data_IF_823621369650
#
_entry.id   IF_823621369650
#
_cell.length_a   1.000
_cell.length_b   1.000
_cell.length_c   1.000
_cell.angle_alpha   90.00
_cell.angle_beta   90.00
_cell.angle_gamma   90.00
#
_symmetry.space_group_name_H-M   'P 1'
#
loop_
_entity.id
_entity.type
_entity.pdbx_description
1 polymer ?
#
# COMPACT_ATOMS: atom_id res chain seq x y z
N UNK A 1 -22.42 0.82 17.31
CA UNK A 1 -21.77 1.93 17.11
C UNK A 1 -22.56 3.54 16.63
N UNK A 2 -22.34 4.14 17.48
CA UNK A 2 -23.17 5.83 16.95
C UNK A 2 -21.83 6.51 16.58
N UNK A 3 -21.18 6.58 15.02
CA UNK A 3 -20.64 7.71 14.53
C UNK A 3 -20.95 9.11 15.01
N UNK A 4 -20.21 9.61 15.65
CA UNK A 4 -20.91 11.14 15.84
C UNK A 4 -20.01 11.73 15.05
N UNK A 5 -18.68 11.58 14.51
CA UNK A 5 -18.04 12.55 14.08
C UNK A 5 -17.12 12.30 13.31
N UNK A 6 -16.88 12.29 11.69
CA UNK A 6 -15.33 12.41 10.89
C UNK A 6 -14.53 13.95 10.51
N UNK A 7 -13.79 13.49 11.27
CA UNK A 7 -12.50 14.50 10.71
C UNK A 7 -11.47 14.14 9.68
N UNK A 8 -10.95 14.68 9.04
CA UNK A 8 -10.13 14.90 7.68
C UNK A 8 -9.47 15.97 8.01
N UNK A 9 -8.11 15.50 7.68
CA UNK A 9 -6.84 16.16 7.52
C UNK A 9 -6.02 15.86 6.45
N UNK A 10 -5.56 16.94 5.54
CA UNK A 10 -4.57 16.57 4.56
C UNK A 10 -3.61 16.91 5.27
N UNK A 11 -2.43 15.68 4.68
CA UNK A 11 -0.96 16.13 5.28
C UNK A 11 -0.07 15.81 4.41
N UNK A 12 1.13 16.15 4.02
CA UNK A 12 1.88 15.84 3.69
C UNK A 12 3.61 15.64 4.15
N UNK A 13 3.98 14.24 3.86
CA UNK A 13 5.24 13.23 4.24
C UNK A 13 6.17 13.21 3.35
N UNK A 14 7.32 13.67 3.79
CA UNK A 14 8.93 13.61 2.59
C UNK A 14 9.03 12.19 3.11
N UNK A 15 9.88 11.45 2.25
CA UNK A 15 9.61 10.14 1.99
C UNK A 15 11.36 10.30 2.49
N UNK A 16 11.69 9.21 3.55
CA UNK A 16 13.33 9.29 3.79
C UNK A 16 14.14 8.82 2.40
N UNK A 17 13.55 8.07 1.95
CA UNK A 17 14.14 7.59 0.68
C UNK A 17 13.04 8.11 -0.45
N UNK A 18 13.39 8.60 -1.69
CA UNK A 18 12.53 8.67 -3.01
C UNK A 18 12.22 7.41 -2.95
N UNK A 19 11.01 7.00 -3.87
CA UNK A 19 10.86 5.91 -4.72
C UNK A 19 10.34 6.21 -6.11
N UNK A 20 10.95 5.37 -6.92
CA UNK A 20 10.94 5.56 -8.48
C UNK A 20 10.39 4.04 -9.15
N UNK A 21 9.52 4.77 -10.01
CA UNK A 21 8.23 3.78 -10.63
C UNK A 21 8.92 4.05 -12.00
N UNK A 22 8.59 3.19 -13.15
CA UNK A 22 8.17 3.60 -14.67
C UNK A 22 7.73 4.82 -15.10
N UNK A 23 6.32 5.58 -14.35
CA UNK A 23 6.28 6.88 -14.33
C UNK A 23 6.17 7.54 -13.33
N UNK A 24 7.95 7.38 -12.81
CA UNK A 24 7.93 8.62 -12.03
C UNK A 24 8.47 8.72 -11.09
N UNK A 25 9.18 9.92 -10.03
CA UNK A 25 10.07 9.60 -8.75
C UNK A 25 8.94 10.50 -7.85
N UNK A 26 8.65 9.99 -6.50
CA UNK A 26 8.03 10.45 -5.21
C UNK A 26 9.20 10.51 -4.51
N UNK A 27 9.19 12.17 -3.91
CA UNK A 27 9.76 12.40 -2.75
C UNK A 27 8.68 12.69 -1.70
N UNK A 28 8.10 12.67 -1.67
CA UNK A 28 6.83 13.53 -0.74
C UNK A 28 5.43 12.65 -0.90
N UNK A 29 4.65 12.42 0.06
CA UNK A 29 3.16 11.65 -0.03
C UNK A 29 2.58 13.18 0.59
N UNK A 30 1.53 13.15 -0.35
CA UNK A 30 -0.25 13.73 0.13
C UNK A 30 -0.90 12.99 0.67
N UNK A 31 -1.42 13.08 1.73
CA UNK A 31 -2.47 12.02 2.05
C UNK A 31 -3.19 12.69 2.76
N UNK A 32 -4.47 11.55 2.43
CA UNK A 32 -6.17 12.35 3.25
C UNK A 32 -5.97 11.46 4.80
N UNK A 33 -5.55 11.88 5.88
CA UNK A 33 -6.17 11.24 7.33
C UNK A 33 -7.28 11.20 7.74
N UNK A 34 -8.11 10.08 7.54
CA UNK A 34 -9.77 10.23 8.33
C UNK A 34 -9.04 9.49 9.45
N UNK A 35 -10.24 10.55 10.62
CA UNK A 35 -10.39 10.54 12.20
C UNK A 35 -11.99 10.05 12.45
N UNK A 36 -12.53 8.81 12.66
CA UNK A 36 -13.60 8.62 13.21
C UNK A 36 -13.75 8.46 14.78
N UNK A 37 -14.75 9.57 15.10
CA UNK A 37 -14.98 9.08 16.57
C UNK A 37 -16.53 8.75 17.01
N UNK A 38 -16.59 8.26 18.08
CA UNK A 38 -18.32 7.84 18.37
C UNK A 38 -18.62 8.91 19.51
N UNK A 39 -19.66 8.70 19.69
CA UNK A 39 -20.60 9.52 20.62
C UNK A 39 -19.50 9.27 22.46
N UNK A 40 -19.58 8.07 22.28
CA UNK A 40 -18.90 7.30 23.80
C UNK A 40 -17.14 8.45 23.83
N UNK A 41 -16.52 8.74 22.81
CA UNK A 41 -15.28 9.24 22.87
C UNK A 41 -14.23 7.89 21.92
N UNK A 42 -14.75 7.43 21.77
CA UNK A 42 -13.95 5.95 21.13
C UNK A 42 -13.44 6.70 19.69
N UNK A 43 -12.24 6.37 18.98
CA UNK A 43 -11.50 7.28 18.13
C UNK A 43 -10.90 5.88 17.14
N UNK A 44 -11.04 6.15 16.11
CA UNK A 44 -10.41 4.96 14.96
C UNK A 44 -9.54 5.83 13.92
N UNK A 45 -8.54 5.17 13.05
CA UNK A 45 -8.08 6.15 11.78
C UNK A 45 -7.73 5.60 10.99
N UNK A 46 -7.56 6.24 9.70
CA UNK A 46 -7.73 5.44 8.49
C UNK A 46 -6.94 6.59 7.45
N UNK A 47 -6.49 6.10 6.36
CA UNK A 47 -5.74 7.04 5.33
C UNK A 47 -5.98 6.56 3.90
N UNK A 48 -6.99 7.57 3.20
CA UNK A 48 -6.68 7.97 1.95
C UNK A 48 -5.50 7.87 1.06
N UNK A 49 -5.08 6.67 0.14
CA UNK A 49 -3.52 6.88 0.09
C UNK A 49 -3.25 7.24 -1.54
N UNK A 50 -4.44 7.61 -2.05
CA UNK A 50 -5.19 8.64 -3.15
C UNK A 50 -3.53 9.76 -3.93
N UNK A 51 -2.65 9.45 -4.65
CA UNK A 51 -1.67 10.53 -4.70
C UNK A 51 -1.82 11.59 -5.47
N UNK A 52 -0.77 12.07 -5.43
CA UNK A 52 -0.93 13.57 -6.01
C UNK A 52 -1.62 13.43 -7.37
N UNK A 53 -1.69 12.62 -8.41
CA UNK A 53 -2.70 12.88 -9.56
C UNK A 53 -2.82 11.72 -10.13
N UNK A 54 -3.33 11.44 -11.46
CA UNK A 54 -3.98 9.73 -11.65
C UNK A 54 -2.68 9.26 -12.85
N UNK A 55 -1.84 9.36 -12.50
CA UNK A 55 -0.90 8.35 -13.14
C UNK A 55 -0.40 7.11 -12.37
N UNK A 56 -1.10 6.91 -11.20
CA UNK A 56 -1.52 5.50 -11.23
C UNK A 56 -2.70 5.03 -10.67
N UNK A 57 -3.50 5.63 -10.01
CA UNK A 57 -5.00 5.33 -10.37
C UNK A 57 -5.81 6.32 -10.95
N UNK A 58 -7.07 6.39 -11.27
CA UNK A 58 -8.23 7.25 -11.93
C UNK A 58 -8.16 8.13 -10.45
N UNK A 59 -7.96 7.46 -9.40
CA UNK A 59 -8.03 8.17 -8.00
C UNK A 59 -7.56 9.28 -7.31
N UNK A 60 -7.01 10.54 -6.97
CA UNK A 60 -5.81 10.95 -6.54
C UNK A 60 -6.48 12.21 -5.42
N UNK A 61 -5.35 12.65 -4.91
CA UNK A 61 -6.12 13.65 -3.48
C UNK A 61 -7.26 14.92 -3.74
N UNK A 62 -6.72 15.30 -4.79
CA UNK A 62 -7.94 16.78 -5.27
C UNK A 62 -9.60 15.89 -5.42
N UNK A 63 -9.60 14.32 -6.25
CA UNK A 63 -10.64 14.22 -6.45
C UNK A 63 -11.32 13.26 -5.08
N UNK A 64 -10.50 12.88 -4.39
CA UNK A 64 -10.70 12.32 -2.74
C UNK A 64 -11.32 13.36 -1.68
N UNK A 65 -10.93 14.45 -1.86
CA UNK A 65 -11.06 15.15 -0.70
C UNK A 65 -12.37 15.89 -1.12
N UNK A 66 -13.00 16.13 -2.19
CA UNK A 66 -14.30 16.59 -2.20
C UNK A 66 -15.66 15.92 -2.10
N UNK A 67 -14.58 14.68 -2.42
CA UNK A 67 -15.60 13.07 -2.08
C UNK A 67 -16.21 12.81 -1.16
N UNK A 68 -14.96 13.00 -0.11
CA UNK A 68 -14.76 12.91 1.13
C UNK A 68 -15.77 13.24 2.34
N UNK A 69 -15.65 14.77 1.59
CA UNK A 69 -16.33 15.67 2.54
C UNK A 69 -17.87 15.99 2.12
N UNK A 70 -18.18 15.96 0.83
CA UNK A 70 -19.34 16.18 0.45
C UNK A 70 -19.95 15.16 0.25
N UNK A 71 -19.60 13.89 0.36
CA UNK A 71 -20.70 12.80 -0.18
C UNK A 71 -20.22 11.38 1.06
N UNK A 72 -19.31 11.15 1.23
CA UNK A 72 -18.91 10.04 2.33
C UNK A 72 -19.10 10.42 4.09
N UNK A 73 -18.62 11.11 4.21
CA UNK A 73 -18.49 11.50 5.16
C UNK A 73 -20.17 12.00 6.01
N UNK A 74 -20.68 12.87 4.82
CA UNK A 74 -21.93 12.79 5.65
C UNK A 74 -23.01 12.02 5.46
N UNK A 75 -22.59 10.90 4.97
CA UNK A 75 -23.21 9.52 4.70
C UNK A 75 -23.50 8.71 6.05
N UNK A 76 -22.02 8.71 6.69
CA UNK A 76 -21.63 7.89 7.77
C UNK A 76 -21.61 8.62 8.76
N UNK A 77 -21.63 10.59 8.83
CA UNK A 77 -21.48 10.65 9.87
C UNK A 77 -23.15 11.37 10.78
N UNK A 78 -23.07 10.76 12.19
CA UNK A 78 -24.35 10.70 12.81
C UNK A 78 -24.82 9.43 12.47
N UNK A 79 -24.78 8.35 11.76
CA UNK A 79 -24.93 7.06 11.74
C UNK A 79 -24.92 5.77 12.57
N UNK A 80 -25.69 5.25 13.04
CA UNK A 80 -25.81 4.11 13.98
C UNK A 80 -25.56 2.98 12.93
N UNK A 81 -24.33 2.27 13.54
CA UNK A 81 -23.90 0.96 12.62
C UNK A 81 -23.76 -0.58 13.69
N UNK A 82 -23.91 -1.41 13.14
CA UNK A 82 -23.74 -2.46 13.95
C UNK A 82 -22.23 -2.48 13.93
N UNK A 83 -21.63 -2.93 12.94
CA UNK A 83 -20.37 -2.91 12.69
C UNK A 83 -19.53 -2.40 11.57
N UNK A 84 -17.92 -2.28 11.76
CA UNK A 84 -17.29 -1.76 10.58
C UNK A 84 -17.75 -2.25 9.01
N UNK A 85 -18.33 -3.26 9.22
CA UNK A 85 -19.12 -3.94 7.83
C UNK A 85 -19.76 -3.24 7.47
N UNK A 86 -20.84 -2.78 8.26
CA UNK A 86 -21.69 -2.29 7.39
C UNK A 86 -21.66 -0.59 7.02
N UNK A 87 -20.58 -0.10 7.11
CA UNK A 87 -20.02 1.36 6.97
C UNK A 87 -19.76 1.49 5.60
N UNK A 88 -19.32 0.50 4.56
CA UNK A 88 -18.96 0.21 3.14
C UNK A 88 -20.21 0.42 2.65
N UNK A 89 -21.62 -0.08 2.90
CA UNK A 89 -22.92 0.13 2.25
C UNK A 89 -23.50 0.90 2.43
N UNK A 90 -23.79 1.63 3.58
CA UNK A 90 -23.74 3.52 3.79
C UNK A 90 -22.76 3.95 2.17
N UNK A 91 -21.99 3.90 1.92
CA UNK A 91 -21.00 4.21 0.79
C UNK A 91 -21.09 4.17 -0.38
N UNK A 92 -22.15 2.55 -0.54
CA UNK A 92 -22.08 1.51 -1.82
C UNK A 92 -22.34 2.73 -3.22
N UNK A 93 -23.41 4.02 -2.81
CA UNK A 93 -23.90 4.53 -3.85
C UNK A 93 -22.94 5.09 -4.64
N UNK A 94 -21.96 5.87 -3.87
CA UNK A 94 -20.99 6.72 -4.62
C UNK A 94 -20.18 5.80 -5.39
N UNK A 95 -20.08 5.92 -6.63
CA UNK A 95 -19.07 5.15 -7.83
C UNK A 95 -17.67 5.75 -7.47
N UNK A 96 -17.10 4.53 -7.77
CA UNK A 96 -15.37 4.51 -7.71
C UNK A 96 -14.87 5.17 -6.33
N UNK A 97 -13.84 5.74 -6.24
CA UNK A 97 -13.52 6.27 -5.22
C UNK A 97 -12.61 5.19 -3.87
N UNK A 98 -12.44 4.50 -4.32
CA UNK A 98 -12.37 3.02 -3.78
C UNK A 98 -11.34 3.41 -2.15
N UNK A 99 -9.89 4.44 -2.45
CA UNK A 99 -9.08 4.93 -1.55
C UNK A 99 -9.80 5.82 -0.60
N UNK A 100 -10.48 6.71 -0.87
CA UNK A 100 -11.89 7.70 -0.25
C UNK A 100 -12.53 6.66 0.38
N UNK A 101 -13.29 5.80 -0.13
CA UNK A 101 -13.86 5.09 1.27
C UNK A 101 -13.39 4.17 1.73
N UNK A 102 -11.93 3.62 1.58
CA UNK A 102 -10.98 2.85 2.30
C UNK A 102 -10.76 3.68 3.67
N UNK A 103 -10.95 4.99 3.23
CA UNK A 103 -10.15 6.08 4.57
C UNK A 103 -11.08 5.63 6.04
N UNK A 104 -12.47 5.98 5.49
CA UNK A 104 -13.46 6.49 6.56
C UNK A 104 -13.75 4.46 6.97
N UNK A 105 -13.50 3.21 6.03
CA UNK A 105 -14.14 1.89 6.03
C UNK A 105 -12.69 1.69 7.48
N UNK A 106 -11.53 1.82 7.01
CA UNK A 106 -10.45 1.05 7.97
C UNK A 106 -11.09 2.34 9.06
N UNK A 107 -10.85 3.55 9.19
CA UNK A 107 -10.83 3.90 10.55
C UNK A 107 -11.95 3.33 11.17
N UNK A 108 -13.09 2.94 10.94
CA UNK A 108 -14.22 2.25 11.44
C UNK A 108 -13.57 1.35 12.20
N UNK A 109 -13.14 0.09 11.24
CA UNK A 109 -12.57 -1.30 11.55
C UNK A 109 -11.57 -1.07 12.81
N UNK A 110 -10.32 -0.08 12.56
CA UNK A 110 -9.68 0.66 13.99
C UNK A 110 -10.25 0.91 14.75
N UNK A 111 -11.17 1.68 15.09
CA UNK A 111 -12.01 2.08 16.35
C UNK A 111 -12.91 0.67 16.82
N UNK A 112 -13.32 -0.26 15.88
CA UNK A 112 -13.77 -1.59 16.37
C UNK A 112 -13.05 -2.41 16.79
N UNK A 113 -12.15 -2.42 16.50
CA UNK A 113 -10.92 -3.51 16.82
C UNK A 113 -10.37 -2.71 18.32
N UNK A 114 -9.94 -1.34 18.51
CA UNK A 114 -10.04 -0.88 20.22
C UNK A 114 -11.00 -0.84 21.28
N UNK A 115 -12.17 -0.29 20.46
CA UNK A 115 -13.16 -0.77 21.18
C UNK A 115 -13.28 -2.52 22.00
N UNK A 116 -13.16 -3.31 20.81
CA UNK A 116 -13.24 -4.68 21.82
C UNK A 116 -11.64 -5.17 21.96
N UNK A 117 -11.34 -4.56 22.26
CA UNK A 117 -9.96 -4.56 22.80
C UNK A 117 -8.49 -5.58 22.20
N UNK A 118 -8.56 -5.31 21.18
CA UNK A 118 -7.66 -6.42 20.11
C UNK A 118 -7.10 -5.16 19.50
N UNK A 119 -5.84 -6.61 18.90
CA UNK A 119 -5.32 -5.64 17.40
C UNK A 119 -6.10 -5.99 16.57
N UNK A 120 -5.81 -5.30 15.30
CA UNK A 120 -7.21 -4.85 14.28
C UNK A 120 -6.75 -6.73 13.82
N UNK A 121 -5.89 -6.50 13.48
CA UNK A 121 -5.52 -8.33 12.67
C UNK A 121 -6.11 -9.44 13.06
N UNK A 122 -6.37 -9.57 14.64
CA UNK A 122 -6.70 -10.34 15.56
C UNK A 122 -8.97 -10.19 15.23
N UNK A 123 -9.01 -9.04 15.27
CA UNK A 123 -10.50 -8.57 15.00
C UNK A 123 -11.28 -9.04 14.10
N UNK A 124 -10.75 -8.87 12.78
CA UNK A 124 -11.02 -9.27 11.65
C UNK A 124 -10.21 -10.68 10.75
N UNK A 125 -10.09 -11.35 12.21
CA UNK A 125 -9.75 -13.11 11.76
C UNK A 125 -8.36 -13.62 11.67
N UNK A 126 -7.43 -12.65 11.84
CA UNK A 126 -6.02 -13.66 11.59
C UNK A 126 -6.00 -14.51 12.65
N UNK A 127 -5.09 -15.29 11.66
CA UNK A 127 -4.77 -16.45 12.48
C UNK A 127 -3.48 -16.92 12.65
N UNK A 128 -2.52 -15.87 12.01
CA UNK A 128 -0.75 -16.30 12.26
C UNK A 128 -0.16 -14.44 12.91
N UNK A 129 0.51 -14.96 14.12
CA UNK A 129 1.32 -13.60 14.74
C UNK A 129 2.65 -13.41 13.67
N UNK A 130 2.98 -14.18 12.81
CA UNK A 130 4.28 -14.14 11.94
C UNK A 130 3.72 -14.23 10.43
N UNK A 131 4.20 -13.21 9.17
CA UNK A 131 4.10 -13.40 8.08
C UNK A 131 5.10 -12.88 7.04
N UNK A 132 5.95 -14.09 6.71
CA UNK A 132 6.91 -14.07 5.54
C UNK A 132 6.51 -12.64 4.42
N UNK A 133 6.92 -12.02 4.87
CA UNK A 133 7.33 -10.44 3.97
C UNK A 133 8.22 -10.63 2.90
N UNK A 134 7.78 -9.59 1.57
CA UNK A 134 8.78 -9.01 1.08
C UNK A 134 8.45 -7.47 0.89
N UNK A 135 10.29 -7.25 0.88
CA UNK A 135 10.54 -5.71 0.46
C UNK A 135 10.54 -5.54 -1.43
N UNK A 136 9.84 -4.13 -1.80
CA UNK A 136 9.66 -3.54 -3.26
C UNK A 136 10.69 -2.38 -2.98
N UNK A 137 11.56 -1.99 -3.67
CA UNK A 137 12.87 -1.51 -4.30
C UNK A 137 12.48 -0.71 -5.71
N UNK A 138 12.19 0.80 -5.09
CA UNK A 138 12.23 1.16 -6.63
C UNK A 138 13.57 1.32 -7.54
N UNK A 139 13.49 2.01 -8.33
CA UNK A 139 14.27 2.33 -9.08
C UNK A 139 15.48 2.89 -8.39
N UNK A 140 16.33 2.72 -8.69
CA UNK A 140 17.99 4.09 -8.09
C UNK A 140 18.53 4.45 -9.13
N UNK A 141 19.29 5.52 -8.50
CA UNK A 141 20.27 6.36 -9.96
C UNK A 141 21.61 5.45 -10.40
N UNK A 142 21.93 4.00 -9.66
CA UNK A 142 22.60 3.56 -10.41
C UNK A 142 22.31 1.72 -10.14
N UNK A 143 23.12 0.95 -10.81
CA UNK A 143 23.13 -0.56 -10.88
C UNK A 143 23.52 -0.95 -9.40
N UNK A 144 24.62 -0.37 -8.92
CA UNK A 144 25.77 -0.33 -7.75
C UNK A 144 25.09 -0.13 -6.38
N UNK A 145 23.89 0.90 -6.71
CA UNK A 145 23.12 1.42 -5.53
C UNK A 145 22.03 0.59 -5.41
N UNK A 146 21.06 0.02 -6.29
CA UNK A 146 20.75 -1.50 -6.28
C UNK A 146 20.85 -2.41 -5.61
N UNK A 147 22.16 -2.97 -6.30
CA UNK A 147 22.95 -4.04 -5.47
C UNK A 147 23.25 -3.84 -3.92
N UNK A 148 23.92 -2.82 -3.70
CA UNK A 148 23.86 -2.27 -2.41
C UNK A 148 22.41 -2.48 -1.58
N UNK A 149 21.58 -1.79 -1.99
CA UNK A 149 19.77 -1.55 -1.48
C UNK A 149 19.56 -3.16 -1.24
N UNK A 150 19.62 -4.57 -2.36
CA UNK A 150 19.42 -5.28 -2.35
C UNK A 150 19.92 -6.04 -1.24
N UNK A 151 21.29 -6.18 -1.12
CA UNK A 151 22.19 -6.88 0.20
C UNK A 151 21.98 -6.33 1.61
N UNK A 152 21.60 -4.72 1.59
CA UNK A 152 20.72 -4.56 3.04
C UNK A 152 19.25 -5.63 3.18
N UNK A 153 18.92 -5.61 2.09
CA UNK A 153 17.49 -5.95 2.69
C UNK A 153 17.74 -7.56 3.00
N UNK A 154 18.16 -7.92 2.04
CA UNK A 154 18.64 -9.71 2.60
C UNK A 154 18.78 -9.86 3.21
N UNK A 155 20.04 -8.85 3.77
CA UNK A 155 20.88 -9.06 5.37
C UNK A 155 20.01 -8.83 6.83
N UNK A 156 18.62 -7.97 6.25
CA UNK A 156 17.04 -7.57 7.04
C UNK A 156 16.43 -9.00 6.91
N UNK A 157 17.03 -9.36 6.35
CA UNK A 157 16.12 -11.12 6.50
C UNK A 157 14.92 -11.54 5.23
N UNK A 158 14.71 -10.60 4.47
CA UNK A 158 13.73 -10.09 3.65
C UNK A 158 14.46 -11.74 2.64
N UNK A 159 12.95 -12.50 2.20
CA UNK A 159 13.46 -13.40 1.61
C UNK A 159 12.87 -13.20 -0.27
N UNK A 160 11.84 -12.42 -0.21
CA UNK A 160 11.26 -11.50 -1.49
C UNK A 160 11.27 -10.45 -1.40
N UNK A 161 12.62 -9.87 -2.69
CA UNK A 161 12.96 -9.07 -2.98
C UNK A 161 12.09 -8.58 -4.47
N UNK A 162 11.16 -7.44 -4.88
CA UNK A 162 10.46 -6.83 -5.61
C UNK A 162 11.47 -5.66 -6.14
N UNK A 163 11.74 -5.50 -7.47
CA UNK A 163 12.53 -4.22 -8.21
C UNK A 163 11.77 -3.70 -8.63
N UNK A 164 11.84 -2.19 -9.33
CA UNK A 164 11.45 -1.74 -10.25
C UNK A 164 11.99 -1.24 -11.12
N UNK A 165 11.42 -1.90 -12.57
CA UNK A 165 12.03 -1.64 -13.77
C UNK A 165 11.62 -0.54 -14.56
N UNK A 166 12.28 -0.06 -15.76
CA UNK A 166 11.51 0.89 -16.84
C UNK A 166 12.25 0.61 -17.99
N UNK A 167 11.95 1.03 -19.28
CA UNK A 167 12.52 1.17 -20.57
C UNK A 167 13.97 1.41 -20.27
N UNK A 168 15.10 0.86 -20.51
CA UNK A 168 16.64 1.34 -20.62
C UNK A 168 17.27 1.19 -18.89
N UNK A 169 16.05 0.10 -18.53
CA UNK A 169 16.71 -0.32 -16.79
C UNK A 169 15.43 -1.26 -16.68
N UNK A 170 16.04 -2.32 -17.39
CA UNK A 170 15.43 -3.67 -17.61
C UNK A 170 16.36 -4.49 -17.94
N UNK A 171 16.22 -5.23 -18.89
CA UNK A 171 17.06 -6.36 -19.18
C UNK A 171 18.30 -6.70 -18.33
N UNK A 172 19.29 -5.76 -18.54
CA UNK A 172 20.46 -5.21 -17.97
C UNK A 172 20.55 -5.40 -16.37
N UNK A 173 20.02 -4.75 -15.94
CA UNK A 173 19.71 -4.62 -14.42
C UNK A 173 19.33 -6.11 -13.70
N UNK A 174 17.94 -6.63 -14.46
CA UNK A 174 17.91 -8.28 -13.76
C UNK A 174 18.91 -9.08 -14.25
N UNK A 175 19.87 -8.86 -15.51
CA UNK A 175 21.07 -9.38 -15.48
C UNK A 175 22.19 -9.50 -14.66
N UNK A 176 22.40 -8.13 -14.14
CA UNK A 176 22.92 -7.86 -13.57
C UNK A 176 22.88 -8.46 -11.60
N UNK A 177 21.73 -7.96 -11.60
CA UNK A 177 21.16 -8.44 -10.24
C UNK A 177 20.50 -9.89 -9.94
N UNK A 178 20.51 -10.96 -10.99
CA UNK A 178 20.84 -12.26 -11.24
C UNK A 178 22.10 -12.60 -10.95
N UNK A 179 23.20 -12.21 -11.32
CA UNK A 179 24.42 -12.32 -11.52
C UNK A 179 25.01 -12.65 -10.07
N UNK A 180 24.52 -11.64 -9.45
CA UNK A 180 24.97 -11.39 -8.19
C UNK A 180 24.16 -12.32 -6.70
N UNK A 181 23.14 -12.04 -7.31
CA UNK A 181 22.05 -13.35 -6.53
C UNK A 181 21.69 -14.68 -7.13
N UNK A 182 22.09 -15.35 -7.80
CA UNK A 182 21.89 -16.57 -8.14
C UNK A 182 20.58 -17.27 -7.11
N UNK A 183 19.94 -17.35 -7.85
CA UNK A 183 18.85 -18.02 -6.46
C UNK A 183 19.38 -19.38 -5.85
N UNK A 184 20.08 -19.63 -4.51
CA UNK A 184 20.63 -20.62 -4.09
C UNK A 184 18.82 -22.06 -3.77
N UNK A 185 19.14 -22.84 -4.83
CA UNK A 185 18.33 -24.02 -4.61
C UNK A 185 18.90 -25.29 -3.15
N UNK A 186 19.95 -25.14 -2.39
CA UNK A 186 20.67 -25.93 -2.04
C UNK A 186 20.47 -25.40 -0.25
N UNK A 187 20.00 -24.87 -0.17
CA UNK A 187 19.31 -24.79 1.92
C UNK A 187 18.07 -24.01 1.64
N UNK A 188 16.84 -25.39 1.87
CA UNK A 188 15.46 -24.99 2.02
C UNK A 188 15.13 -24.52 2.83
N UNK A 189 15.80 -22.95 3.65
CA UNK A 189 15.74 -22.33 4.51
C UNK A 189 15.59 -21.10 3.99
N UNK A 190 16.35 -20.38 2.64
CA UNK A 190 16.11 -19.04 2.42
C UNK A 190 15.89 -19.19 0.61
N UNK A 191 14.65 -18.78 0.17
CA UNK A 191 14.51 -18.93 -0.66
C UNK A 191 14.26 -17.18 -1.54
N UNK A 192 15.54 -16.50 -2.26
CA UNK A 192 15.83 -15.37 -2.62
C UNK A 192 14.50 -15.69 -3.70
N UNK A 193 13.79 -14.58 -4.13
CA UNK A 193 12.77 -14.39 -4.88
C UNK A 193 12.75 -12.94 -5.71
N UNK A 194 13.39 -13.13 -6.94
CA UNK A 194 13.19 -12.01 -7.57
C UNK A 194 11.76 -11.33 -8.36
N UNK A 195 11.14 -10.40 -8.09
CA UNK A 195 9.82 -10.56 -8.92
C UNK A 195 10.47 -8.47 -9.48
N UNK A 196 9.91 -8.75 -10.79
CA UNK A 196 10.13 -6.88 -11.45
C UNK A 196 9.20 -6.69 -11.98
N UNK A 197 8.98 -5.48 -11.95
CA UNK A 197 7.23 -5.05 -12.11
C UNK A 197 7.61 -3.79 -12.96
N UNK A 198 7.09 -3.43 -14.03
CA UNK A 198 7.17 -2.59 -15.00
C UNK A 198 6.99 -2.54 -16.47
N UNK A 199 6.48 -2.00 -16.95
CA UNK A 199 5.72 -1.59 -18.17
C UNK A 199 5.98 -3.22 -19.56
N UNK A 200 5.47 -3.33 -20.24
CA UNK A 200 4.78 -4.25 -21.26
C UNK A 200 6.04 -4.83 -21.87
N UNK A 201 6.74 -4.20 -22.13
CA UNK A 201 7.38 -4.01 -23.15
C UNK A 201 8.36 -5.12 -22.73
N UNK A 202 8.75 -5.53 -21.78
CA UNK A 202 9.44 -7.04 -21.33
C UNK A 202 9.37 -8.40 -22.45
N UNK A 203 8.02 -8.60 -22.75
CA UNK A 203 7.62 -9.47 -22.78
C UNK A 203 7.60 -9.90 -24.63
N UNK A 204 8.70 -9.37 -25.21
CA UNK A 204 9.35 -9.09 -26.32
C UNK A 204 10.32 -9.71 -26.27
N UNK A 205 11.35 -9.94 -25.38
CA UNK A 205 12.78 -10.62 -25.11
C UNK A 205 12.67 -11.82 -24.56
N UNK A 206 12.65 -13.35 -25.16
CA UNK A 206 12.57 -14.41 -24.94
C UNK A 206 12.48 -14.73 -23.58
N UNK A 207 11.69 -15.22 -22.75
CA UNK A 207 11.32 -16.17 -21.91
C UNK A 207 12.35 -16.20 -20.41
N UNK A 208 12.15 -15.10 -19.54
CA UNK A 208 12.50 -15.06 -18.21
C UNK A 208 11.57 -15.95 -17.31
N UNK A 209 11.73 -16.88 -17.21
CA UNK A 209 10.85 -17.94 -16.19
C UNK A 209 10.11 -17.09 -15.07
N UNK A 210 9.10 -16.84 -15.14
CA UNK A 210 7.98 -16.48 -13.86
C UNK A 210 7.49 -17.56 -13.89
N UNK A 211 8.32 -18.55 -12.35
CA UNK A 211 7.68 -19.42 -11.80
C UNK A 211 6.32 -18.98 -10.80
N UNK A 212 4.98 -18.68 -11.68
CA UNK A 212 3.90 -18.60 -11.36
C UNK A 212 3.48 -19.60 -10.87
N UNK A 213 3.39 -20.53 -9.88
CA UNK A 213 2.52 -21.52 -9.22
C UNK A 213 2.40 -21.43 -7.80
#
# INVERSE_FOLDING_TARGET
>A
MIISSIELREIRLPLIHFFETSFGRTTERRIIIARVSTSEGAEGWGECTAGEGPFYSDEWAETAWPTLTSFLAPMVAGREVAGAADVYELMKSVRGHRMAKAAIETACWDLEAKQAGLPLWKHIGGVQSEIPCGVSIGIQDSPEQLIEKIEKEVNAGYQRIKIKIKPGWDLDIVRTVRARFPGHPSDGRRQFRLHTSGCAAVQSAGRVRSDDA
#
